data_IF_877200107105
#
_entry.id   IF_877200107105
#
_cell.length_a   1.000
_cell.length_b   1.000
_cell.length_c   1.000
_cell.angle_alpha   90.00
_cell.angle_beta   90.00
_cell.angle_gamma   90.00
#
_symmetry.space_group_name_H-M   'P 1'
#
loop_
_entity.id
_entity.type
_entity.pdbx_description
1 polymer ?
#
# COMPACT_ATOMS: atom_id res chain seq x y z
N UNK A 1 -6.14 5.66 16.57
CA UNK A 1 -7.82 5.60 16.31
C UNK A 1 -8.18 4.49 17.24
N UNK A 2 -9.03 4.31 18.38
CA UNK A 2 -9.49 3.75 18.79
C UNK A 2 -10.79 3.04 18.12
N UNK A 3 -10.31 2.27 17.71
CA UNK A 3 -11.55 1.53 16.72
C UNK A 3 -12.43 0.17 18.13
N UNK A 4 -13.50 0.18 17.57
CA UNK A 4 -14.21 -1.13 18.09
C UNK A 4 -14.57 -1.84 16.93
N UNK A 5 -14.45 -3.44 17.41
CA UNK A 5 -15.03 -4.32 16.55
C UNK A 5 -16.07 -4.85 16.53
N UNK A 6 -17.12 -5.03 15.85
CA UNK A 6 -18.88 -5.72 16.31
C UNK A 6 -18.54 -7.39 15.64
N UNK A 7 -19.03 -8.16 16.92
CA UNK A 7 -18.33 -9.43 16.91
C UNK A 7 -19.93 -10.51 17.18
N UNK A 8 -20.13 -10.82 16.15
CA UNK A 8 -21.21 -12.03 16.37
C UNK A 8 -21.11 -12.99 17.45
N UNK A 9 -22.00 -13.24 18.17
CA UNK A 9 -21.92 -14.37 19.03
C UNK A 9 -23.06 -15.50 18.64
N UNK A 10 -22.71 -16.23 18.00
CA UNK A 10 -23.49 -17.61 17.78
C UNK A 10 -24.12 -18.76 18.51
N UNK A 11 -24.85 -19.21 19.28
CA UNK A 11 -25.14 -20.40 19.62
C UNK A 11 -26.62 -20.45 19.83
N UNK A 12 -27.32 -21.67 20.41
CA UNK A 12 -27.87 -21.94 21.31
C UNK A 12 -28.22 -20.94 22.15
N UNK A 13 -29.65 -20.72 22.96
CA UNK A 13 -29.95 -19.61 23.80
C UNK A 13 -29.98 -20.13 25.21
N UNK A 14 -31.48 -20.91 25.32
CA UNK A 14 -31.69 -21.29 26.61
C UNK A 14 -31.06 -22.38 27.69
N UNK A 15 -30.07 -23.19 26.54
CA UNK A 15 -28.72 -24.10 27.60
C UNK A 15 -27.72 -23.22 27.76
N UNK A 16 -27.63 -22.24 27.16
CA UNK A 16 -26.47 -21.40 27.34
C UNK A 16 -26.10 -20.12 28.17
N UNK A 17 -27.58 -19.56 28.40
CA UNK A 17 -27.60 -18.33 29.04
C UNK A 17 -26.68 -17.89 30.01
N UNK A 18 -25.85 -18.49 30.86
CA UNK A 18 -25.23 -17.94 31.60
C UNK A 18 -23.93 -17.91 30.99
N UNK A 19 -23.29 -18.66 30.05
CA UNK A 19 -21.99 -18.97 29.33
C UNK A 19 -22.00 -17.99 28.39
N UNK A 20 -22.94 -17.37 27.20
CA UNK A 20 -23.53 -16.16 27.02
C UNK A 20 -23.38 -15.03 27.37
N UNK A 21 -23.84 -15.09 28.55
CA UNK A 21 -23.89 -13.46 29.30
C UNK A 21 -22.52 -13.31 29.81
N UNK A 22 -21.81 -14.40 29.76
CA UNK A 22 -19.85 -14.16 30.39
C UNK A 22 -19.46 -13.95 29.19
N UNK A 23 -19.67 -14.74 27.93
CA UNK A 23 -18.51 -14.18 26.84
C UNK A 23 -19.28 -12.50 26.29
N UNK A 24 -20.43 -12.23 26.65
CA UNK A 24 -21.20 -10.66 25.95
C UNK A 24 -20.18 -9.90 27.00
N UNK A 25 -20.26 -10.08 28.47
CA UNK A 25 -19.21 -9.24 29.68
C UNK A 25 -18.29 -9.24 29.21
N UNK A 26 -16.85 -10.39 28.49
CA UNK A 26 -15.63 -10.32 27.93
C UNK A 26 -15.55 -9.74 27.02
N UNK A 27 -16.20 -9.47 26.08
CA UNK A 27 -16.43 -8.63 24.95
C UNK A 27 -16.60 -7.49 25.24
N UNK A 28 -17.44 -6.95 25.81
CA UNK A 28 -17.07 -5.49 26.55
C UNK A 28 -16.41 -4.84 26.79
N UNK A 29 -15.89 -5.93 27.79
CA UNK A 29 -14.47 -5.11 28.44
C UNK A 29 -13.33 -5.30 27.46
N UNK A 30 -13.43 -5.80 25.97
CA UNK A 30 -12.13 -5.57 25.35
C UNK A 30 -12.76 -4.69 24.26
N UNK A 31 -13.62 -4.01 24.84
CA UNK A 31 -14.57 -2.42 23.88
C UNK A 31 -14.75 -2.87 22.46
N UNK A 32 -15.33 -4.42 22.29
CA UNK A 32 -16.08 -4.69 21.48
C UNK A 32 -17.57 -4.67 21.55
N UNK A 33 -18.44 -4.40 20.38
CA UNK A 33 -19.81 -4.05 20.23
C UNK A 33 -20.40 -5.59 20.01
N UNK A 34 -20.83 -6.75 21.19
CA UNK A 34 -21.61 -8.13 20.93
C UNK A 34 -22.88 -7.71 19.95
N UNK A 35 -23.05 -8.74 18.98
CA UNK A 35 -24.16 -8.73 18.45
C UNK A 35 -24.31 -10.63 18.48
N UNK A 36 -26.19 -10.59 19.09
CA UNK A 36 -26.51 -11.40 19.17
C UNK A 36 -27.93 -12.01 18.82
N UNK A 37 -28.82 -12.68 19.06
CA UNK A 37 -30.35 -13.10 18.06
C UNK A 37 -31.11 -12.43 19.12
N UNK A 38 -31.03 -12.32 20.40
CA UNK A 38 -31.62 -11.55 21.57
C UNK A 38 -31.49 -10.02 21.52
N UNK A 39 -30.94 -9.51 20.58
CA UNK A 39 -31.40 -7.69 20.52
C UNK A 39 -32.39 -7.73 19.22
N UNK A 40 -32.78 -8.75 18.73
CA UNK A 40 -33.50 -8.19 17.80
C UNK A 40 -35.19 -7.88 17.89
N UNK A 41 -35.86 -6.84 17.22
CA UNK A 41 -37.15 -6.54 17.14
C UNK A 41 -38.48 -7.83 16.51
N UNK A 42 -39.15 -8.04 17.08
CA UNK A 42 -40.17 -8.77 16.13
C UNK A 42 -40.79 -8.26 14.82
N UNK A 43 -39.90 -8.83 14.05
CA UNK A 43 -39.91 -7.78 12.63
C UNK A 43 -40.72 -8.81 11.90
N UNK A 44 -41.67 -8.72 11.09
CA UNK A 44 -42.34 -9.64 10.00
C UNK A 44 -41.24 -9.70 9.28
N UNK A 45 -40.10 -9.61 8.86
CA UNK A 45 -39.17 -9.81 7.48
C UNK A 45 -38.47 -11.86 7.87
N UNK A 46 -38.18 -12.27 6.93
CA UNK A 46 -37.48 -13.43 7.08
C UNK A 46 -36.09 -13.14 8.21
N UNK A 47 -36.10 -14.39 9.07
CA UNK A 47 -35.43 -13.98 10.65
C UNK A 47 -33.86 -14.31 9.79
N UNK A 48 -33.59 -15.46 8.77
CA UNK A 48 -32.38 -15.32 8.29
C UNK A 48 -31.42 -14.63 7.38
N UNK A 49 -33.09 -13.62 6.33
CA UNK A 49 -31.95 -11.99 5.65
C UNK A 49 -31.83 -11.74 6.48
N UNK A 50 -32.61 -11.09 7.85
CA UNK A 50 -31.91 -10.15 8.65
C UNK A 50 -30.75 -11.09 9.69
N UNK A 51 -30.44 -11.91 9.85
CA UNK A 51 -28.95 -12.60 10.52
C UNK A 51 -28.15 -12.42 9.74
N UNK A 52 -28.07 -12.55 7.98
CA UNK A 52 -27.35 -12.86 7.27
C UNK A 52 -26.63 -10.78 7.62
N UNK A 53 -27.65 -9.65 7.18
CA UNK A 53 -27.32 -8.62 7.17
C UNK A 53 -26.55 -8.30 8.30
N UNK A 54 -26.63 -8.50 9.28
CA UNK A 54 -25.77 -8.31 10.49
C UNK A 54 -24.67 -8.93 10.53
N UNK A 55 -24.77 -10.35 9.99
CA UNK A 55 -23.05 -11.00 10.03
C UNK A 55 -22.46 -10.26 8.94
N UNK A 56 -23.00 -9.47 7.76
CA UNK A 56 -22.15 -8.57 6.96
C UNK A 56 -21.89 -7.16 7.87
N UNK A 57 -22.25 -6.85 8.90
CA UNK A 57 -21.57 -5.88 9.29
C UNK A 57 -20.77 -5.98 10.24
N UNK A 58 -20.42 -7.48 10.87
CA UNK A 58 -19.83 -8.19 11.76
C UNK A 58 -18.02 -7.93 11.36
N UNK A 59 -17.29 -7.75 12.28
CA UNK A 59 -15.94 -7.56 11.99
C UNK A 59 -15.41 -9.30 12.63
N UNK A 60 -15.73 -9.94 13.37
CA UNK A 60 -15.40 -11.62 13.67
C UNK A 60 -16.69 -12.00 14.02
N UNK A 61 -16.65 -14.07 14.02
CA UNK A 61 -17.73 -14.50 14.54
C UNK A 61 -17.37 -15.41 16.12
N UNK A 62 -18.00 -15.28 16.38
CA UNK A 62 -17.85 -16.35 17.35
C UNK A 62 -19.15 -17.34 17.99
N UNK A 63 -18.88 -18.61 17.61
CA UNK A 63 -19.36 -20.14 17.84
C UNK A 63 -19.08 -20.82 19.04
N UNK A 64 -20.14 -20.71 19.96
CA UNK A 64 -20.46 -21.75 21.21
C UNK A 64 -21.16 -22.59 20.73
N UNK A 65 -21.02 -24.44 20.99
CA UNK A 65 -21.61 -25.85 20.90
C UNK A 65 -21.41 -25.87 22.29
N UNK A 66 -22.83 -25.92 22.51
CA UNK A 66 -23.36 -26.88 24.12
C UNK A 66 -23.46 -27.95 23.52
N UNK A 67 -25.03 -28.23 24.23
CA UNK A 67 -25.61 -29.74 24.07
C UNK A 67 -26.68 -29.80 23.13
N UNK A 68 -27.51 -28.80 22.51
CA UNK A 68 -28.28 -28.81 21.87
C UNK A 68 -28.20 -28.39 20.04
N UNK A 69 -28.97 -28.71 19.32
CA UNK A 69 -28.53 -28.13 17.55
C UNK A 69 -29.16 -26.49 17.57
N UNK A 70 -30.62 -26.80 18.29
CA UNK A 70 -31.35 -25.42 18.56
C UNK A 70 -32.28 -25.74 17.24
N UNK A 71 -32.94 -24.14 17.11
CA UNK A 71 -34.44 -23.92 16.01
C UNK A 71 -34.17 -24.19 14.82
N UNK A 72 -34.60 -25.07 14.30
CA UNK A 72 -34.90 -25.62 12.84
C UNK A 72 -35.68 -24.41 12.01
N UNK A 73 -34.75 -23.73 10.97
CA UNK A 73 -35.08 -23.17 10.04
C UNK A 73 -36.23 -24.08 9.00
N UNK A 74 -37.53 -23.79 8.82
CA UNK A 74 -38.38 -24.82 8.05
C UNK A 74 -38.02 -24.72 6.51
N UNK A 75 -37.21 -24.51 6.10
CA UNK A 75 -37.04 -24.17 4.40
C UNK A 75 -35.74 -25.58 4.25
N UNK A 76 -35.05 -25.19 5.37
CA UNK A 76 -33.73 -25.80 5.33
C UNK A 76 -33.18 -26.80 5.59
N UNK A 77 -34.62 -27.61 6.46
CA UNK A 77 -34.55 -28.43 7.75
C UNK A 77 -32.83 -28.19 8.63
N UNK A 78 -32.30 -26.94 8.62
CA UNK A 78 -31.56 -26.84 9.54
C UNK A 78 -31.02 -26.10 10.41
N UNK A 79 -30.51 -26.27 11.18
CA UNK A 79 -30.63 -25.14 13.02
C UNK A 79 -29.96 -23.58 12.16
N UNK A 80 -30.55 -22.55 12.62
CA UNK A 80 -30.09 -21.34 12.61
C UNK A 80 -28.94 -20.90 12.73
N UNK A 81 -28.07 -21.90 14.41
CA UNK A 81 -26.62 -21.66 14.37
C UNK A 81 -25.72 -22.45 13.63
N UNK A 82 -26.29 -23.55 12.69
CA UNK A 82 -25.81 -23.86 11.49
C UNK A 82 -25.66 -23.43 10.07
N UNK A 83 -27.21 -22.80 10.11
CA UNK A 83 -26.84 -21.82 8.60
C UNK A 83 -25.96 -20.51 8.84
N UNK A 84 -26.40 -19.65 10.12
CA UNK A 84 -25.15 -18.90 10.40
C UNK A 84 -23.74 -19.45 10.39
N UNK A 85 -23.30 -20.31 10.40
CA UNK A 85 -21.66 -21.07 10.33
C UNK A 85 -21.37 -21.06 8.96
N UNK A 86 -22.18 -21.88 8.03
CA UNK A 86 -21.77 -22.20 7.07
C UNK A 86 -22.15 -20.51 6.24
N UNK A 87 -22.96 -20.32 6.30
CA UNK A 87 -22.71 -18.14 5.59
C UNK A 87 -21.30 -17.68 5.94
N UNK A 88 -21.24 -17.67 7.22
CA UNK A 88 -19.58 -17.04 7.96
C UNK A 88 -18.70 -17.46 6.96
N UNK A 89 -19.05 -19.32 7.07
CA UNK A 89 -17.47 -19.44 5.73
C UNK A 89 -17.61 -19.13 4.73
N UNK A 90 -18.84 -19.29 4.11
CA UNK A 90 -18.91 -18.86 2.97
C UNK A 90 -18.07 -16.97 2.72
N UNK A 91 -18.59 -16.34 3.28
CA UNK A 91 -18.56 -14.90 3.36
C UNK A 91 -16.67 -14.33 3.76
N UNK A 92 -15.97 -15.67 4.27
CA UNK A 92 -14.65 -15.60 5.10
C UNK A 92 -14.27 -14.84 6.13
N UNK A 93 -15.87 -14.52 6.71
CA UNK A 93 -15.43 -13.72 8.06
C UNK A 93 -14.72 -14.56 8.99
N UNK A 94 -13.66 -14.09 9.97
CA UNK A 94 -12.87 -14.34 10.82
C UNK A 94 -13.89 -15.45 11.93
N UNK A 95 -13.65 -16.71 12.00
CA UNK A 95 -13.86 -17.43 13.07
C UNK A 95 -13.23 -18.33 14.13
N UNK A 96 -14.09 -17.98 15.47
CA UNK A 96 -13.42 -18.57 16.84
C UNK A 96 -14.60 -19.46 16.89
N UNK A 97 -14.91 -20.87 16.76
CA UNK A 97 -15.50 -22.04 17.09
C UNK A 97 -15.11 -22.38 18.75
N UNK A 98 -15.72 -22.79 19.19
CA UNK A 98 -15.92 -23.92 21.30
C UNK A 98 -16.97 -24.38 21.04
N UNK A 99 -16.38 -25.54 21.84
CA UNK A 99 -17.22 -27.00 21.99
C UNK A 99 -17.11 -27.18 23.35
N UNK A 100 -18.51 -27.65 23.89
CA UNK A 100 -18.08 -27.92 25.26
C UNK A 100 -17.40 -29.48 25.54
N UNK A 101 -16.38 -29.88 26.10
CA UNK A 101 -15.77 -30.69 26.02
C UNK A 101 -16.60 -32.30 26.96
N UNK A 102 -17.30 -32.10 27.74
CA UNK A 102 -17.95 -33.05 28.74
C UNK A 102 -19.56 -32.52 28.65
N UNK A 103 -20.13 -33.20 28.13
CA UNK A 103 -21.79 -33.08 27.65
C UNK A 103 -22.20 -34.03 28.53
N UNK A 104 -21.71 -34.82 29.34
CA UNK A 104 -22.16 -35.76 30.19
C UNK A 104 -22.29 -35.50 31.29
N UNK A 105 -22.06 -34.34 31.83
CA UNK A 105 -22.15 -33.74 32.76
C UNK A 105 -23.82 -32.51 32.95
N UNK A 106 -24.17 -32.70 31.86
CA UNK A 106 -25.43 -31.67 31.38
C UNK A 106 -26.56 -32.71 32.17
N UNK A 107 -27.69 -31.59 32.41
CA UNK A 107 -28.80 -31.57 32.68
C UNK A 107 -29.60 -32.11 31.61
N UNK A 108 -31.09 -32.97 31.41
CA UNK A 108 -31.40 -33.31 30.53
C UNK A 108 -32.35 -32.29 29.84
N UNK A 109 -32.44 -30.95 30.19
CA UNK A 109 -33.08 -29.83 29.73
C UNK A 109 -32.22 -29.08 28.92
N UNK A 110 -30.71 -29.43 28.89
CA UNK A 110 -29.40 -29.00 28.52
C UNK A 110 -28.75 -30.18 27.08
N UNK A 111 -29.21 -31.04 26.71
CA UNK A 111 -29.23 -32.04 26.14
C UNK A 111 -30.12 -32.07 24.69
N UNK A 112 -29.47 -32.60 23.56
CA UNK A 112 -30.56 -32.51 22.57
C UNK A 112 -31.13 -34.16 23.25
N UNK A 113 -32.57 -34.27 23.06
CA UNK A 113 -33.45 -35.61 23.32
C UNK A 113 -33.94 -36.44 22.29
N UNK A 114 -34.16 -35.77 21.05
CA UNK A 114 -34.57 -36.45 19.68
C UNK A 114 -33.19 -36.97 18.98
N UNK A 115 -33.82 -38.16 18.94
CA UNK A 115 -32.83 -38.76 17.83
C UNK A 115 -32.19 -38.22 16.70
N UNK A 116 -33.16 -37.75 16.05
CA UNK A 116 -33.13 -37.21 14.86
C UNK A 116 -31.72 -35.76 14.59
N UNK A 117 -32.57 -35.23 15.75
CA UNK A 117 -31.80 -33.48 16.10
C UNK A 117 -30.52 -33.81 16.53
N UNK A 118 -30.41 -35.24 17.29
CA UNK A 118 -28.85 -35.75 18.36
C UNK A 118 -27.95 -36.04 16.81
N UNK A 119 -28.47 -36.28 15.55
CA UNK A 119 -28.09 -36.74 14.52
C UNK A 119 -27.36 -35.92 14.07
N UNK A 120 -28.01 -34.89 13.62
CA UNK A 120 -27.81 -33.75 13.00
C UNK A 120 -27.10 -32.23 13.54
N UNK A 121 -26.81 -32.51 15.38
CA UNK A 121 -25.73 -31.70 16.20
C UNK A 121 -24.56 -32.49 15.65
N UNK A 122 -24.81 -33.83 16.02
CA UNK A 122 -23.09 -34.67 15.62
C UNK A 122 -22.50 -34.23 14.48
N UNK A 123 -23.17 -34.30 13.33
CA UNK A 123 -23.04 -33.87 11.79
C UNK A 123 -22.15 -32.55 12.41
N UNK A 124 -23.16 -31.71 12.64
CA UNK A 124 -22.59 -30.18 12.59
C UNK A 124 -21.46 -29.63 13.58
N UNK A 125 -21.09 -30.90 14.92
CA UNK A 125 -20.58 -30.63 15.40
C UNK A 125 -19.04 -31.29 14.74
N UNK A 126 -19.24 -32.27 13.90
CA UNK A 126 -18.03 -32.91 13.76
C UNK A 126 -17.46 -31.81 12.12
N UNK A 127 -18.61 -31.32 11.52
CA UNK A 127 -17.92 -30.33 10.60
C UNK A 127 -17.68 -29.11 11.11
N UNK A 128 -17.76 -29.08 12.20
CA UNK A 128 -16.98 -27.55 12.93
C UNK A 128 -15.60 -27.74 13.50
N UNK A 129 -15.78 -28.98 13.84
CA UNK A 129 -14.52 -29.73 14.54
C UNK A 129 -13.30 -30.37 13.43
N UNK A 130 -13.26 -30.06 11.81
CA UNK A 130 -12.23 -30.09 11.19
C UNK A 130 -11.89 -29.37 10.79
N UNK A 131 -12.40 -28.05 11.44
CA UNK A 131 -11.32 -27.07 11.38
C UNK A 131 -10.87 -26.37 13.32
N UNK A 132 -10.03 -25.78 12.85
CA UNK A 132 -9.50 -24.90 14.34
C UNK A 132 -10.60 -24.29 14.97
N UNK A 133 -10.73 -24.98 16.45
CA UNK A 133 -11.80 -25.14 17.29
C UNK A 133 -11.30 -25.20 18.49
N UNK A 134 -11.48 -25.03 19.87
CA UNK A 134 -11.36 -25.10 21.18
C UNK A 134 -12.45 -25.67 21.92
N UNK A 135 -11.90 -26.87 22.98
CA UNK A 135 -12.75 -27.29 23.85
C UNK A 135 -12.80 -26.05 25.49
N UNK A 136 -13.87 -25.90 25.62
CA UNK A 136 -14.56 -25.73 26.78
C UNK A 136 -15.02 -26.24 27.71
N UNK A 137 -15.39 -25.75 29.24
CA UNK A 137 -15.60 -26.89 30.34
C UNK A 137 -16.76 -26.36 31.37
N UNK A 138 -16.40 -24.48 31.30
CA UNK A 138 -17.47 -23.80 32.26
C UNK A 138 -17.48 -22.59 31.77
N UNK A 139 -18.01 -21.73 31.97
CA UNK A 139 -17.97 -20.53 31.43
C UNK A 139 -17.14 -19.64 31.55
N UNK A 140 -16.34 -19.58 32.79
CA UNK A 140 -15.35 -18.87 32.76
C UNK A 140 -13.91 -19.39 32.01
N UNK A 141 -13.44 -20.73 31.82
CA UNK A 141 -12.71 -21.47 30.81
C UNK A 141 -12.76 -20.40 29.24
N UNK A 142 -14.84 -20.35 29.16
CA UNK A 142 -15.09 -20.25 27.78
C UNK A 142 -14.56 -19.05 27.41
N UNK A 143 -14.85 -17.99 28.72
CA UNK A 143 -14.56 -16.48 28.80
C UNK A 143 -13.30 -16.17 28.46
N UNK A 144 -11.96 -17.18 29.07
CA UNK A 144 -10.93 -17.11 29.16
C UNK A 144 -10.15 -17.38 27.59
N UNK A 145 -10.69 -18.06 27.00
CA UNK A 145 -10.92 -18.93 25.84
C UNK A 145 -11.08 -18.19 24.94
N UNK A 146 -12.10 -17.34 24.85
CA UNK A 146 -12.67 -16.45 24.11
C UNK A 146 -12.05 -15.22 24.08
N UNK A 147 -11.60 -14.73 24.81
CA UNK A 147 -10.64 -13.30 25.23
C UNK A 147 -9.08 -13.25 24.44
N UNK A 148 -8.45 -14.83 24.51
CA UNK A 148 -7.58 -15.14 24.15
C UNK A 148 -7.58 -15.22 22.35
N UNK A 149 -8.64 -16.00 22.00
CA UNK A 149 -9.19 -16.23 20.44
C UNK A 149 -8.77 -15.05 19.94
N UNK A 150 -9.82 -14.09 20.86
CA UNK A 150 -10.39 -12.30 19.79
C UNK A 150 -8.79 -11.84 19.34
N UNK A 151 -8.23 -12.05 20.95
CA UNK A 151 -6.65 -10.99 20.34
C UNK A 151 -6.26 -11.69 19.34
N UNK A 152 -6.08 -13.21 18.84
CA UNK A 152 -5.21 -13.47 17.94
C UNK A 152 -6.15 -13.11 16.80
N UNK A 153 -6.99 -13.02 16.56
CA UNK A 153 -8.22 -12.80 15.53
C UNK A 153 -7.57 -11.63 14.96
N UNK A 154 -7.60 -10.17 16.16
CA UNK A 154 -7.34 -9.10 15.73
C UNK A 154 -6.04 -8.51 15.51
N UNK A 155 -5.18 -9.41 15.79
CA UNK A 155 -3.73 -9.34 15.37
C UNK A 155 -3.05 -10.14 14.11
N UNK A 156 -4.41 -11.14 13.89
CA UNK A 156 -3.76 -12.20 12.77
C UNK A 156 -5.08 -11.85 11.56
N UNK A 157 -5.78 -11.73 11.40
CA UNK A 157 -7.03 -11.07 10.87
C UNK A 157 -7.56 -9.44 11.19
N UNK A 158 -6.74 -8.48 10.84
CA UNK A 158 -7.15 -7.17 10.55
C UNK A 158 -8.67 -6.98 10.09
N UNK A 159 -9.81 -6.35 10.90
CA UNK A 159 -10.83 -6.20 10.46
C UNK A 159 -11.16 -4.46 10.47
N UNK A 160 -11.79 -3.83 9.52
CA UNK A 160 -12.07 -2.62 9.55
C UNK A 160 -12.61 -2.05 10.95
N UNK A 161 -13.12 -2.42 11.69
CA UNK A 161 -13.79 -2.24 12.96
C UNK A 161 -14.61 -1.01 12.63
N UNK A 162 -15.24 -0.21 13.75
CA UNK A 162 -16.31 0.82 13.97
C UNK A 162 -15.19 1.92 14.85
N UNK A 163 -15.07 3.25 14.19
CA UNK A 163 -14.75 4.36 15.03
C UNK A 163 -15.74 5.61 14.78
N UNK A 164 -15.08 6.17 15.73
CA UNK A 164 -16.44 7.62 15.73
C UNK A 164 -16.57 8.60 14.53
N UNK A 165 -17.23 8.71 14.39
CA UNK A 165 -17.47 9.84 12.90
C UNK A 165 -16.69 11.13 12.95
N UNK A 166 -16.11 11.47 14.02
CA UNK A 166 -15.30 12.73 14.55
C UNK A 166 -13.89 12.35 14.05
N UNK A 167 -13.29 10.98 13.87
CA UNK A 167 -12.17 10.34 13.51
C UNK A 167 -12.18 10.19 12.65
N UNK A 168 -12.67 10.37 11.53
CA UNK A 168 -13.04 9.68 9.95
C UNK A 168 -12.59 11.72 9.48
N UNK A 169 -11.85 11.59 8.44
CA UNK A 169 -11.78 13.16 7.54
C UNK A 169 -13.40 13.13 7.26
N UNK A 170 -13.24 14.36 7.52
CA UNK A 170 -14.90 15.20 7.39
C UNK A 170 -14.65 15.25 5.76
N UNK A 171 -15.90 14.83 5.42
CA UNK A 171 -16.25 15.18 3.62
C UNK A 171 -15.74 16.70 2.58
N UNK A 172 -15.47 17.69 3.89
CA UNK A 172 -15.33 18.91 3.84
C UNK A 172 -13.33 18.61 3.41
N UNK A 173 -12.92 17.52 4.72
CA UNK A 173 -11.27 17.93 4.26
C UNK A 173 -10.98 16.76 2.94
N UNK A 174 -11.72 15.88 2.81
CA UNK A 174 -11.49 14.64 1.63
C UNK A 174 -11.81 15.78 0.00
N UNK A 175 -12.61 16.48 0.28
CA UNK A 175 -13.06 17.95 -1.31
C UNK A 175 -11.46 18.57 -1.46
N UNK A 176 -11.39 19.14 0.13
CA UNK A 176 -9.75 19.87 -0.23
C UNK A 176 -8.69 19.21 -0.06
N UNK A 177 -8.33 17.94 -0.30
CA UNK A 177 -7.49 17.29 -0.65
C UNK A 177 -7.79 16.97 -2.10
N UNK A 178 -8.84 16.43 -2.40
CA UNK A 178 -9.11 16.18 -4.29
C UNK A 178 -8.55 17.65 -4.76
N UNK A 179 -9.09 18.70 -4.27
CA UNK A 179 -8.35 19.81 -5.19
C UNK A 179 -7.52 20.52 -4.43
N UNK A 180 -6.41 20.10 -3.91
CA UNK A 180 -4.78 20.57 -3.66
C UNK A 180 -4.60 19.48 -4.72
N UNK A 181 -4.83 18.30 -4.61
CA UNK A 181 -4.60 17.16 -5.77
C UNK A 181 -4.71 17.96 -7.42
N UNK A 182 -5.76 18.45 -7.58
CA UNK A 182 -5.80 18.70 -8.77
C UNK A 182 -4.77 19.76 -9.48
N UNK A 183 -4.80 20.62 -7.62
CA UNK A 183 -3.93 22.30 -8.14
C UNK A 183 -2.69 21.78 -8.38
N UNK A 184 -1.96 20.86 -7.87
CA UNK A 184 -0.65 20.11 -7.66
C UNK A 184 -0.49 19.63 -9.16
N UNK A 185 -1.36 18.80 -9.78
CA UNK A 185 -1.29 18.15 -11.21
C UNK A 185 -1.17 19.83 -12.19
N UNK A 186 -2.12 20.47 -11.85
CA UNK A 186 -2.02 21.27 -12.63
C UNK A 186 -0.59 22.66 -13.34
N UNK A 187 0.15 22.52 -11.34
CA UNK A 187 1.16 23.39 -10.96
C UNK A 187 2.69 22.35 -11.79
N UNK A 188 2.28 21.15 -11.89
CA UNK A 188 3.40 20.58 -12.47
C UNK A 188 2.96 20.39 -13.86
N UNK A 189 2.25 20.31 -14.60
CA UNK A 189 1.66 20.80 -16.02
C UNK A 189 2.51 21.68 -16.45
N UNK A 190 2.15 22.99 -15.72
CA UNK A 190 2.79 24.64 -16.23
C UNK A 190 4.54 24.86 -15.46
N UNK A 191 4.81 23.90 -14.79
CA UNK A 191 6.39 24.03 -14.46
C UNK A 191 7.16 23.01 -15.58
N UNK A 192 6.64 21.99 -15.98
CA UNK A 192 7.01 20.94 -17.18
C UNK A 192 6.63 21.82 -18.51
N UNK A 193 5.49 22.87 -18.62
CA UNK A 193 5.31 23.38 -19.73
C UNK A 193 6.38 24.78 -20.47
N UNK A 194 7.31 25.33 -18.87
CA UNK A 194 7.67 26.56 -18.83
C UNK A 194 9.18 26.13 -18.91
N UNK A 195 9.32 24.67 -18.27
CA UNK A 195 10.81 24.20 -18.65
C UNK A 195 11.09 23.95 -19.75
N UNK A 196 10.23 23.43 -20.78
CA UNK A 196 10.26 23.16 -21.38
C UNK A 196 10.89 24.45 -22.83
N UNK A 197 10.55 25.63 -22.82
CA UNK A 197 10.75 26.54 -23.71
C UNK A 197 12.09 26.95 -23.53
N UNK A 198 12.71 27.48 -24.34
CA UNK A 198 13.83 28.17 -24.54
C UNK A 198 13.52 29.56 -23.64
N UNK A 199 14.43 30.39 -22.29
CA UNK A 199 14.45 31.34 -22.16
C UNK A 199 14.47 32.63 -23.02
N UNK A 200 13.41 33.21 -23.05
CA UNK A 200 13.97 34.03 -24.01
C UNK A 200 15.33 35.28 -24.19
N UNK A 201 15.89 35.11 -23.02
CA UNK A 201 17.32 35.53 -22.38
C UNK A 201 18.17 35.18 -23.43
N UNK A 202 18.03 34.14 -23.64
CA UNK A 202 19.09 33.09 -24.34
C UNK A 202 19.20 33.30 -25.48
N UNK A 203 18.61 34.15 -26.48
CA UNK A 203 18.41 34.47 -28.18
C UNK A 203 19.92 35.50 -28.17
N UNK A 204 20.90 36.33 -27.32
CA UNK A 204 21.46 36.59 -27.35
C UNK A 204 23.35 35.89 -27.42
N UNK A 205 23.06 34.35 -26.97
CA UNK A 205 24.06 33.65 -26.58
C UNK A 205 24.13 32.36 -28.36
N UNK A 206 25.58 32.66 -28.38
CA UNK A 206 26.07 31.87 -29.68
C UNK A 206 25.05 30.32 -29.53
N UNK A 207 24.88 29.74 -30.35
CA UNK A 207 23.93 28.90 -30.75
C UNK A 207 23.41 28.05 -31.94
N UNK A 208 23.16 27.22 -31.72
CA UNK A 208 22.59 26.25 -33.08
C UNK A 208 24.26 26.16 -34.17
N UNK A 209 24.25 26.62 -35.35
CA UNK A 209 24.88 26.86 -36.22
C UNK A 209 26.11 27.80 -36.28
N UNK A 210 25.92 28.24 -35.16
CA UNK A 210 26.91 29.30 -34.66
C UNK A 210 28.39 28.14 -34.56
N UNK A 211 29.72 28.69 -34.67
CA UNK A 211 30.75 28.29 -35.17
C UNK A 211 31.59 28.72 -33.97
N UNK A 212 32.19 27.92 -33.00
CA UNK A 212 32.99 28.08 -32.14
C UNK A 212 34.42 27.22 -32.49
N UNK A 213 35.36 28.24 -31.77
CA UNK A 213 36.98 27.95 -32.42
C UNK A 213 37.03 26.83 -31.15
N UNK A 214 37.37 25.88 -31.62
CA UNK A 214 38.16 24.87 -30.64
C UNK A 214 39.81 24.64 -30.54
N UNK A 215 40.31 25.14 -29.43
CA UNK A 215 41.91 25.08 -29.26
C UNK A 215 42.32 23.45 -29.21
N UNK A 216 43.18 22.98 -28.98
CA UNK A 216 44.22 21.55 -29.13
C UNK A 216 45.14 21.95 -29.36
N UNK A 217 46.00 20.90 -27.99
CA UNK A 217 48.22 20.90 -27.91
C UNK A 217 48.00 19.28 -27.89
N UNK A 218 49.72 19.09 -28.60
CA UNK A 218 50.07 17.78 -28.17
C UNK A 218 50.33 17.51 -27.02
N UNK A 219 49.75 16.37 -26.70
CA UNK A 219 49.79 16.07 -25.44
C UNK A 219 50.93 15.40 -24.87
N UNK A 220 51.91 15.23 -25.92
CA UNK A 220 53.45 14.78 -25.49
C UNK A 220 54.75 15.89 -26.38
N UNK A 221 54.41 17.16 -25.46
CA UNK A 221 55.59 17.92 -26.01
C UNK A 221 56.67 18.34 -24.58
N UNK A 222 58.35 17.19 -25.02
CA UNK A 222 59.26 18.21 -24.00
C UNK A 222 59.72 19.23 -24.64
N UNK A 223 59.46 20.01 -26.05
CA UNK A 223 59.76 21.10 -26.64
C UNK A 223 58.89 22.67 -26.39
N UNK A 224 59.59 23.33 -26.07
CA UNK A 224 58.97 24.40 -26.16
C UNK A 224 58.21 25.57 -26.92
N UNK A 225 58.26 24.41 -27.85
CA UNK A 225 56.98 25.17 -29.48
C UNK A 225 55.71 23.63 -29.40
N UNK A 226 54.76 24.71 -28.64
CA UNK A 226 53.74 23.40 -28.99
C UNK A 226 53.11 24.69 -29.87
N UNK A 227 52.75 23.82 -30.97
CA UNK A 227 51.53 24.06 -31.79
C UNK A 227 50.21 23.95 -31.49
N UNK A 228 49.96 25.30 -31.01
CA UNK A 228 48.40 25.41 -30.95
C UNK A 228 47.79 25.16 -32.28
N UNK A 229 46.90 24.23 -32.62
CA UNK A 229 46.07 23.98 -33.46
C UNK A 229 44.90 24.37 -33.05
N UNK A 230 43.69 24.60 -34.05
CA UNK A 230 42.55 24.90 -33.85
C UNK A 230 41.50 24.09 -35.09
N UNK A 231 40.37 24.02 -34.71
CA UNK A 231 39.30 23.65 -35.65
C UNK A 231 37.88 24.31 -34.89
N UNK A 232 37.47 24.35 -36.30
CA UNK A 232 36.13 24.97 -36.32
C UNK A 232 34.67 24.48 -35.84
N UNK A 233 33.97 24.37 -35.15
CA UNK A 233 32.80 22.98 -35.08
C UNK A 233 31.80 24.08 -34.41
N UNK A 234 30.38 23.97 -35.12
CA UNK A 234 28.92 24.66 -34.48
C UNK A 234 28.63 23.90 -33.50
N UNK A 235 27.66 24.65 -32.46
CA UNK A 235 27.19 24.46 -31.26
C UNK A 235 26.26 23.87 -31.27
N UNK A 236 25.69 23.29 -32.50
CA UNK A 236 24.42 22.09 -32.40
C UNK A 236 25.63 20.60 -32.77
N UNK A 237 26.93 20.55 -32.93
CA UNK A 237 27.88 19.49 -33.51
C UNK A 237 28.40 19.48 -31.86
N UNK A 238 28.83 20.43 -31.57
CA UNK A 238 28.74 19.81 -29.71
C UNK A 238 27.88 19.01 -29.04
N UNK A 239 26.59 20.20 -28.83
CA UNK A 239 25.74 19.37 -28.78
C UNK A 239 25.18 17.98 -28.65
N UNK A 240 25.32 17.77 -29.99
CA UNK A 240 24.57 16.49 -30.63
C UNK A 240 25.62 15.54 -30.09
N UNK A 241 27.15 15.54 -30.12
CA UNK A 241 28.05 14.78 -29.77
C UNK A 241 27.84 14.08 -28.20
N UNK A 242 27.54 15.16 -27.42
CA UNK A 242 27.70 14.69 -25.82
C UNK A 242 26.18 14.38 -25.72
N UNK A 243 24.96 14.74 -26.35
CA UNK A 243 23.74 14.66 -25.80
C UNK A 243 23.24 13.18 -25.33
N UNK A 244 23.76 12.20 -26.05
CA UNK A 244 23.11 10.92 -25.72
C UNK A 244 23.53 10.25 -24.18
N UNK A 245 24.88 11.14 -24.19
CA UNK A 245 26.02 10.66 -23.11
C UNK A 245 25.15 11.06 -21.91
N UNK A 246 24.83 12.53 -21.90
CA UNK A 246 24.33 13.24 -20.79
C UNK A 246 22.36 12.81 -20.03
N UNK A 247 22.00 11.80 -20.91
CA UNK A 247 20.69 11.01 -20.73
C UNK A 247 20.51 10.52 -19.58
N UNK A 248 21.64 10.04 -19.13
CA UNK A 248 22.49 9.83 -17.56
C UNK A 248 22.93 10.84 -16.37
N UNK A 249 23.61 10.98 -15.60
CA UNK A 249 24.31 11.67 -14.81
C UNK A 249 25.35 11.46 -14.98
N UNK A 250 26.33 12.19 -15.75
CA UNK A 250 28.01 11.82 -15.79
C UNK A 250 29.04 12.86 -15.60
N UNK A 251 29.99 12.26 -15.34
CA UNK A 251 31.21 13.11 -14.60
C UNK A 251 31.77 13.96 -15.85
N UNK A 252 32.66 15.51 -15.10
CA UNK A 252 32.98 16.55 -16.44
C UNK A 252 34.05 15.54 -17.30
N UNK A 253 34.93 14.67 -16.31
CA UNK A 253 35.63 13.81 -17.48
C UNK A 253 35.67 12.96 -18.39
N UNK A 254 34.13 12.34 -18.00
CA UNK A 254 33.20 11.38 -19.50
C UNK A 254 32.88 12.97 -20.62
N UNK A 255 32.32 13.73 -20.35
CA UNK A 255 32.02 14.86 -21.02
C UNK A 255 33.32 15.30 -22.24
N UNK A 256 34.51 15.62 -21.55
CA UNK A 256 35.63 15.94 -22.42
C UNK A 256 36.57 15.20 -22.91
N UNK A 257 36.23 13.60 -22.45
CA UNK A 257 36.83 12.27 -23.19
C UNK A 257 36.27 12.01 -24.46
N UNK A 258 34.22 12.49 -24.47
CA UNK A 258 33.86 12.63 -25.52
C UNK A 258 34.27 13.10 -26.72
N UNK A 259 34.07 14.66 -26.18
CA UNK A 259 34.58 15.98 -27.22
C UNK A 259 35.70 15.12 -27.35
N UNK A 260 36.82 15.05 -27.19
CA UNK A 260 38.12 15.06 -27.63
C UNK A 260 37.91 13.41 -28.41
N UNK A 261 37.61 12.77 -28.17
CA UNK A 261 37.30 11.37 -29.32
C UNK A 261 36.56 11.73 -30.59
N UNK A 262 35.47 12.71 -30.40
CA UNK A 262 34.76 12.89 -31.92
C UNK A 262 35.77 14.18 -32.56
N UNK A 263 36.40 15.39 -31.97
CA UNK A 263 36.84 16.88 -32.44
C UNK A 263 38.25 17.01 -33.01
N UNK A 264 38.93 15.66 -31.87
CA UNK A 264 40.49 16.08 -31.65
C UNK A 264 40.70 14.74 -32.07
N UNK A 265 42.16 14.80 -33.41
CA UNK A 265 42.95 13.50 -33.39
C UNK A 265 43.61 13.34 -32.13
N UNK A 266 43.98 11.87 -32.41
CA UNK A 266 44.76 10.94 -30.88
C UNK A 266 45.84 11.76 -30.94
N UNK A 267 46.31 11.66 -29.51
CA UNK A 267 47.77 12.07 -29.53
C UNK A 267 47.32 14.36 -29.01
N UNK A 268 46.30 14.52 -29.02
CA UNK A 268 46.29 15.89 -28.32
C UNK A 268 45.29 16.10 -27.81
N UNK A 269 44.62 17.03 -26.94
CA UNK A 269 44.09 17.23 -25.41
C UNK A 269 43.49 18.84 -26.00
N UNK A 270 42.42 18.84 -25.89
CA UNK A 270 41.68 20.09 -26.05
C UNK A 270 41.94 21.05 -24.80
N UNK A 271 42.22 22.20 -25.20
CA UNK A 271 42.33 23.36 -23.87
C UNK A 271 41.40 23.58 -23.12
N UNK A 272 42.00 23.68 -22.14
CA UNK A 272 41.14 23.36 -20.34
C UNK A 272 40.13 24.68 -20.87
N UNK A 273 40.29 25.83 -20.73
CA UNK A 273 39.29 26.89 -21.21
C UNK A 273 38.19 26.84 -21.99
N UNK A 274 38.43 26.39 -23.38
CA UNK A 274 37.51 25.99 -24.54
C UNK A 274 36.53 24.82 -23.97
N UNK A 275 37.18 24.09 -23.20
CA UNK A 275 36.35 22.62 -22.66
C UNK A 275 35.68 23.35 -21.19
N UNK A 276 36.04 24.26 -20.86
CA UNK A 276 35.02 25.22 -19.78
C UNK A 276 33.98 25.97 -20.12
N UNK A 277 34.48 26.57 -20.96
CA UNK A 277 33.36 27.42 -22.09
C UNK A 277 32.09 26.52 -22.57
N UNK A 278 32.57 25.78 -23.16
CA UNK A 278 31.70 24.68 -23.45
C UNK A 278 30.24 24.55 -22.63
N UNK A 279 30.70 24.30 -21.54
CA UNK A 279 30.33 23.61 -20.14
C UNK A 279 29.09 24.92 -20.14
N UNK A 280 29.79 25.88 -19.68
CA UNK A 280 29.27 27.35 -19.12
C UNK A 280 28.04 27.63 -20.64
N UNK A 281 28.53 27.23 -21.46
CA UNK A 281 27.94 27.86 -22.96
C UNK A 281 26.57 26.76 -23.00
N UNK A 282 26.46 25.38 -22.56
CA UNK A 282 25.65 24.68 -22.64
C UNK A 282 24.85 24.71 -21.06
N UNK A 283 24.98 25.22 -20.45
CA UNK A 283 24.78 25.29 -19.38
C UNK A 283 23.29 26.70 -19.54
N UNK A 284 24.11 28.18 -19.88
CA UNK A 284 23.71 29.41 -19.83
C UNK A 284 22.32 28.77 -21.10
N UNK A 285 22.69 28.12 -22.35
CA UNK A 285 21.75 27.49 -23.23
C UNK A 285 19.91 27.04 -22.39
N UNK A 286 20.83 26.52 -21.02
CA UNK A 286 19.89 25.23 -20.60
C UNK A 286 19.73 24.10 -21.12
N UNK A 287 20.34 23.81 -22.02
CA UNK A 287 20.81 22.14 -22.11
C UNK A 287 20.85 20.99 -21.62
N UNK A 288 22.18 21.41 -20.52
CA UNK A 288 22.54 21.06 -19.19
C UNK A 288 22.48 21.81 -18.16
N UNK A 289 22.01 20.87 -16.89
CA UNK A 289 22.17 21.36 -15.30
C UNK A 289 23.21 20.04 -14.89
N UNK A 290 23.83 20.56 -13.56
CA UNK A 290 24.50 20.08 -12.73
C UNK A 290 23.58 19.09 -11.49
N UNK A 291 23.81 18.25 -11.82
CA UNK A 291 23.02 17.15 -10.64
C UNK A 291 24.28 17.05 -9.85
N UNK A 292 23.32 17.30 -8.61
CA UNK A 292 23.96 17.64 -7.08
C UNK A 292 23.97 16.18 -6.85
N UNK A 293 24.50 14.89 -6.98
CA UNK A 293 24.05 13.55 -6.31
C UNK A 293 24.12 13.47 -4.90
N UNK A 294 23.02 12.73 -4.54
CA UNK A 294 22.80 12.51 -3.17
C UNK A 294 24.29 11.24 -3.05
N UNK A 295 25.22 11.77 -1.67
CA UNK A 295 26.44 11.06 -1.43
C UNK A 295 26.20 9.51 -1.75
N UNK A 296 27.11 8.85 -2.94
CA UNK A 296 27.67 8.10 -2.87
C UNK A 296 29.36 7.82 -2.60
N UNK A 297 29.32 7.98 -1.26
CA UNK A 297 30.93 7.98 -0.54
C UNK A 297 31.69 8.89 -0.68
N UNK A 298 32.04 9.91 -0.05
CA UNK A 298 33.05 11.01 0.65
C UNK A 298 33.68 11.39 -0.40
N UNK A 299 33.17 11.79 -1.46
CA UNK A 299 33.78 13.21 -2.74
C UNK A 299 32.32 13.84 -3.25
N UNK A 300 32.58 15.22 -2.93
CA UNK A 300 31.06 16.05 -3.80
C UNK A 300 31.49 16.29 -5.66
N UNK A 301 31.43 14.75 -6.17
CA UNK A 301 31.20 15.09 -7.81
C UNK A 301 30.39 15.99 -8.02
N UNK A 302 30.39 16.61 -8.87
CA UNK A 302 29.28 17.41 -9.60
C UNK A 302 29.53 15.99 -11.29
N UNK A 303 28.19 16.10 -11.03
CA UNK A 303 27.85 15.33 -12.21
C UNK A 303 26.87 16.00 -13.07
N UNK A 304 26.88 15.98 -14.35
CA UNK A 304 26.28 16.32 -15.53
C UNK A 304 25.01 15.49 -15.97
N UNK A 305 23.94 16.55 -17.02
CA UNK A 305 22.71 15.70 -17.23
C UNK A 305 21.77 17.11 -18.26
N UNK A 306 21.55 16.22 -18.72
CA UNK A 306 20.62 16.82 -19.76
C UNK A 306 18.92 17.67 -18.92
N UNK A 307 18.80 18.85 -19.19
CA UNK A 307 17.42 19.00 -18.59
C UNK A 307 16.26 18.70 -19.69
N UNK A 308 15.29 19.07 -19.04
CA UNK A 308 13.84 18.89 -19.35
C UNK A 308 14.14 19.45 -21.63
N UNK A 309 14.30 20.83 -21.60
CA UNK A 309 14.69 21.49 -22.62
C UNK A 309 15.49 21.09 -23.52
N UNK A 310 16.51 20.32 -23.11
CA UNK A 310 17.78 19.87 -23.86
C UNK A 310 17.37 18.25 -24.47
N UNK A 311 16.13 17.98 -23.47
CA UNK A 311 15.61 16.61 -24.35
C UNK A 311 14.79 16.66 -25.32
N UNK A 312 14.29 17.85 -25.40
CA UNK A 312 13.46 18.24 -26.38
C UNK A 312 14.28 18.79 -27.74
N UNK A 313 15.06 19.10 -27.62
CA UNK A 313 16.27 19.99 -28.92
C UNK A 313 16.66 18.25 -29.39
N UNK A 314 16.37 17.07 -28.77
CA UNK A 314 16.94 16.06 -29.84
C UNK A 314 16.05 15.42 -30.37
N UNK A 315 14.97 15.57 -30.23
CA UNK A 315 13.88 14.95 -30.83
C UNK A 315 13.53 15.62 -32.30
#
# INVERSE_FOLDING_TARGET
MNKKYQVFLSSTFKDLENERAKVIETLLNKDCIPVGMEYFPAAGEDQMTLIKELIDECDYYILILGGKYGSIEPSSEKSYTQLEYEYVVEKGIPISAFYLENKNELTADKIEIESELRTKFSDFESLVKSRMCKSWTNADDLAGKVSTSLDYQIKHHPRCGWVRGNSVASSEANAKIIKLQEENEKLIQQINFLSSKLPVETEQYMQGEDLFTLHYSECISLSTNSHDKEKKVSWNEIFLSVCTLLLKPVSEESIKEKLQKEFIPVFYVIDKSDFQTILIQLMALKLISTDIGKDYGSSAYTYWVLTQYGRSEIG
#
